data_IF_378603864796
#
_entry.id   IF_378603864796
#
_cell.length_a   1.000
_cell.length_b   1.000
_cell.length_c   1.000
_cell.angle_alpha   90.00
_cell.angle_beta   90.00
_cell.angle_gamma   90.00
#
_symmetry.space_group_name_H-M   'P 1'
#
loop_
_entity.id
_entity.type
_entity.pdbx_description
1 polymer ?
#
# COMPACT_ATOMS: atom_id res chain seq x y z
N UNK A 1 9.19 17.43 25.78
CA UNK A 1 8.35 16.62 25.14
C UNK A 1 8.80 16.16 24.37
N UNK A 2 8.95 14.49 23.79
CA UNK A 2 9.22 13.95 22.70
C UNK A 2 8.38 13.06 22.07
N UNK A 3 8.33 12.08 21.17
CA UNK A 3 7.97 11.18 20.59
C UNK A 3 6.53 10.46 19.79
N UNK A 4 5.88 11.59 19.79
CA UNK A 4 4.25 11.20 18.73
C UNK A 4 4.56 11.01 17.53
N UNK A 5 4.48 12.46 17.06
CA UNK A 5 5.42 12.20 15.03
C UNK A 5 6.63 11.18 15.19
N UNK A 6 7.53 11.36 16.10
CA UNK A 6 8.90 10.19 15.72
C UNK A 6 8.10 9.00 15.31
N UNK A 7 7.50 8.33 16.66
CA UNK A 7 7.00 6.83 16.24
C UNK A 7 5.91 7.22 15.01
N UNK A 8 5.04 7.91 14.93
CA UNK A 8 4.20 8.18 13.79
C UNK A 8 4.93 7.98 12.33
N UNK A 9 5.85 8.80 12.56
CA UNK A 9 6.88 8.83 11.58
C UNK A 9 7.45 7.21 11.29
N UNK A 10 7.94 6.62 11.87
CA UNK A 10 8.90 5.34 11.53
C UNK A 10 7.31 4.52 11.55
N UNK A 11 6.31 4.00 12.03
CA UNK A 11 5.01 3.21 11.50
C UNK A 11 5.00 3.73 9.62
N UNK A 12 5.12 4.62 9.62
CA UNK A 12 4.66 5.17 8.12
C UNK A 12 5.90 4.83 7.39
N UNK A 13 7.12 5.20 7.33
CA UNK A 13 8.09 4.39 7.29
C UNK A 13 8.19 2.85 6.69
N UNK A 14 7.60 2.33 8.03
CA UNK A 14 7.96 0.72 7.86
C UNK A 14 6.50 0.09 6.77
N UNK A 15 5.73 0.93 7.03
CA UNK A 15 4.44 0.43 6.29
C UNK A 15 4.65 0.82 4.90
N UNK A 16 5.56 1.44 4.38
CA UNK A 16 6.11 2.02 3.32
C UNK A 16 7.01 1.22 2.57
N UNK A 17 7.80 0.86 3.10
CA UNK A 17 8.28 -0.07 2.81
C UNK A 17 8.31 -1.64 2.70
N UNK A 18 7.70 -1.80 3.68
CA UNK A 18 6.67 -3.31 3.55
C UNK A 18 6.00 -3.14 2.24
N UNK A 19 4.88 -2.80 1.92
CA UNK A 19 4.05 -2.32 0.94
C UNK A 19 5.11 -2.41 -0.89
N UNK A 20 5.72 -1.69 -0.68
CA UNK A 20 6.76 -1.35 -1.61
C UNK A 20 7.70 -2.68 -2.13
N UNK A 21 8.44 -3.30 -1.13
CA UNK A 21 8.95 -4.67 -1.24
C UNK A 21 8.39 -5.79 -1.73
N UNK A 22 6.61 -5.90 -1.53
CA UNK A 22 5.65 -6.50 -1.35
C UNK A 22 5.50 -6.40 -2.73
N UNK A 23 4.95 -4.65 -3.57
CA UNK A 23 5.32 -5.08 -4.69
C UNK A 23 6.49 -5.33 -5.82
N UNK A 24 7.42 -5.29 -5.31
CA UNK A 24 8.38 -5.53 -6.15
C UNK A 24 8.83 -7.05 -6.01
N UNK A 25 8.49 -7.84 -5.04
CA UNK A 25 8.28 -9.41 -4.67
C UNK A 25 7.59 -9.73 -6.04
N UNK A 26 6.08 -9.10 -5.68
CA UNK A 26 5.11 -9.65 -6.67
C UNK A 26 5.24 -9.70 -8.51
N UNK A 27 5.76 -8.37 -8.31
CA UNK A 27 6.34 -8.07 -9.94
C UNK A 27 7.69 -8.59 -10.44
N UNK A 28 8.54 -9.05 -9.69
CA UNK A 28 9.85 -8.98 -9.54
C UNK A 28 10.69 -7.62 -10.63
N UNK A 29 9.88 -6.58 -9.94
CA UNK A 29 10.95 -5.21 -10.19
C UNK A 29 11.34 -4.87 -9.51
N UNK A 30 12.88 -4.73 -9.32
CA UNK A 30 13.10 -4.17 -7.94
C UNK A 30 12.74 -2.54 -8.21
N UNK A 31 12.73 -1.72 -9.41
CA UNK A 31 12.61 -0.46 -9.59
C UNK A 31 11.16 0.12 -9.41
N UNK A 32 10.20 -1.21 -9.13
CA UNK A 32 8.69 -0.75 -8.70
C UNK A 32 8.59 0.17 -7.71
N UNK A 33 7.66 0.85 -7.70
CA UNK A 33 7.22 1.87 -6.47
C UNK A 33 5.68 2.45 -6.20
N UNK A 34 5.23 1.82 -5.00
CA UNK A 34 4.11 2.07 -4.90
C UNK A 34 3.69 3.48 -4.81
N UNK A 35 2.28 3.26 -5.09
CA UNK A 35 1.49 4.90 -5.21
C UNK A 35 0.26 4.79 -4.32
N UNK A 36 0.26 5.84 -3.86
CA UNK A 36 -1.23 5.90 -2.71
C UNK A 36 -2.30 6.72 -2.99
N UNK A 37 -2.41 7.15 -4.90
CA UNK A 37 -3.38 7.85 -5.18
C UNK A 37 -4.02 7.04 -5.82
N UNK A 38 -5.36 6.94 -6.37
CA UNK A 38 -6.28 5.94 -6.94
C UNK A 38 -5.57 6.04 -8.74
N UNK A 39 -5.50 7.54 -9.44
CA UNK A 39 -4.79 7.90 -10.63
C UNK A 39 -3.82 7.00 -10.58
N UNK A 40 -2.45 7.07 -9.94
CA UNK A 40 -0.98 6.94 -10.01
C UNK A 40 -0.97 5.52 -9.79
N UNK A 41 -1.71 5.45 -8.73
CA UNK A 41 -2.07 3.35 -8.66
C UNK A 41 -2.66 2.76 -9.92
N UNK A 42 -3.62 2.97 -10.43
CA UNK A 42 -4.47 2.34 -11.54
C UNK A 42 -3.35 2.36 -12.41
N UNK A 43 -2.28 3.99 -12.83
CA UNK A 43 -2.16 3.73 -13.93
C UNK A 43 -0.12 3.34 -14.04
N UNK A 44 0.64 3.28 -13.01
CA UNK A 44 1.64 2.59 -12.25
C UNK A 44 1.80 1.57 -11.57
N UNK A 45 0.67 0.81 -11.05
CA UNK A 45 0.90 -0.41 -10.51
C UNK A 45 -0.05 -1.23 -11.46
N UNK A 46 -1.25 -0.80 -11.47
CA UNK A 46 -2.04 -1.73 -11.97
C UNK A 46 -2.24 -2.18 -13.84
N UNK A 47 -1.97 -0.90 -14.34
CA UNK A 47 -1.92 -0.74 -15.93
C UNK A 47 -0.15 -1.21 -15.83
N UNK A 48 0.74 -0.94 -15.53
CA UNK A 48 2.27 -1.31 -15.56
C UNK A 48 2.18 -2.59 -15.33
N UNK A 49 2.30 -3.23 -14.27
CA UNK A 49 2.71 -4.32 -13.32
C UNK A 49 1.54 -5.61 -13.79
N UNK A 50 -0.06 -5.09 -13.70
CA UNK A 50 -0.81 -5.87 -13.80
C UNK A 50 -1.24 -6.46 -12.78
N UNK A 51 -1.19 -5.61 -11.49
CA UNK A 51 -1.58 -5.83 -9.95
C UNK A 51 -2.24 -4.99 -9.10
N UNK A 52 -3.26 -5.72 -8.44
CA UNK A 52 -3.69 -4.59 -7.65
C UNK A 52 -3.41 -5.19 -6.23
N UNK A 53 -3.70 -4.26 -5.38
CA UNK A 53 -3.82 -4.26 -3.81
C UNK A 53 -5.96 -4.92 -3.27
N UNK A 54 -5.44 -5.72 -3.05
CA UNK A 54 -6.64 -6.36 -2.33
C UNK A 54 -6.78 -6.09 -1.23
N UNK A 55 -8.17 -6.25 -0.10
CA UNK A 55 -8.55 -5.92 1.28
C UNK A 55 -7.87 -4.68 1.75
N UNK A 56 -7.69 -3.68 0.96
CA UNK A 56 -7.65 -2.24 2.08
C UNK A 56 -8.93 -2.34 2.65
N UNK A 57 -8.82 -1.78 3.64
CA UNK A 57 -10.07 -1.23 4.41
C UNK A 57 -11.19 -0.59 3.95
N UNK A 58 -12.13 -0.31 3.58
CA UNK A 58 -13.17 0.90 3.44
C UNK A 58 -13.55 1.91 4.49
N UNK A 59 -13.02 2.12 5.66
CA UNK A 59 -13.01 2.46 6.24
C UNK A 59 -11.45 3.45 6.31
N UNK A 60 -10.82 2.98 5.87
CA UNK A 60 -9.47 3.76 5.42
C UNK A 60 -9.27 4.07 4.36
N UNK A 61 -8.95 5.78 4.02
CA UNK A 61 -8.81 6.28 2.85
C UNK A 61 -7.76 5.65 2.00
N UNK A 62 -7.50 5.21 0.67
CA UNK A 62 -6.68 5.14 -0.09
C UNK A 62 -5.82 6.04 -0.59
N UNK A 63 -4.93 6.86 0.35
CA UNK A 63 -4.35 7.74 0.26
C UNK A 63 -2.82 7.74 0.59
N UNK A 64 -1.66 8.82 0.36
CA UNK A 64 -0.24 8.56 0.65
C UNK A 64 -0.52 8.70 2.70
N UNK A 65 0.17 8.02 2.68
CA UNK A 65 0.13 7.58 4.34
C UNK A 65 0.06 8.64 5.27
N UNK A 66 0.41 9.71 4.82
CA UNK A 66 0.87 11.32 5.41
C UNK A 66 -0.12 11.82 5.96
N UNK A 67 -1.30 11.51 5.00
CA UNK A 67 -2.89 11.93 4.62
C UNK A 67 -3.52 11.32 5.21
N UNK A 68 -3.19 10.14 5.39
CA UNK A 68 -4.13 9.22 6.66
C UNK A 68 -4.36 9.93 7.69
N UNK A 69 -5.54 10.30 8.53
CA UNK A 69 -5.97 10.70 9.57
C UNK A 69 -5.82 9.40 10.71
N UNK A 70 -6.09 9.91 11.75
CA UNK A 70 -6.19 8.66 13.08
C UNK A 70 -5.16 8.43 13.89
N UNK A 71 -4.14 9.45 12.98
CA UNK A 71 -2.48 8.91 13.73
C UNK A 71 -2.22 7.30 13.63
N UNK A 72 -1.62 6.32 14.90
CA UNK A 72 -0.95 5.47 14.40
C UNK A 72 -1.94 4.65 14.16
N UNK A 73 -3.25 4.44 14.55
CA UNK A 73 -4.30 2.83 14.43
C UNK A 73 -4.30 2.57 13.21
N UNK A 74 -4.89 3.85 12.10
CA UNK A 74 -5.05 3.08 10.80
C UNK A 74 -3.57 2.38 10.20
N UNK A 75 -2.43 2.89 10.72
CA UNK A 75 -0.98 2.49 9.98
C UNK A 75 -1.02 0.86 10.34
N UNK A 76 -1.11 0.43 12.38
CA UNK A 76 -1.14 -0.53 12.63
C UNK A 76 -2.34 -1.58 11.97
N UNK A 77 -3.05 -1.09 11.53
CA UNK A 77 -4.41 -1.98 11.35
C UNK A 77 -3.72 -2.46 9.95
N UNK A 78 -3.64 -1.34 9.02
CA UNK A 78 -3.14 -1.95 7.53
C UNK A 78 -1.72 -3.10 7.73
N UNK A 79 -0.82 -2.74 8.55
CA UNK A 79 0.25 -3.40 9.05
C UNK A 79 0.06 -5.00 9.19
N UNK A 80 -1.02 -4.75 10.02
CA UNK A 80 -1.65 -5.79 10.48
C UNK A 80 -2.17 -7.04 9.47
N UNK A 81 -3.02 -6.15 8.58
CA UNK A 81 -3.77 -6.71 7.30
C UNK A 81 -2.85 -7.47 6.60
N UNK A 82 -1.66 -6.69 6.53
CA UNK A 82 -0.92 -6.98 5.37
C UNK A 82 0.01 -8.74 6.07
N UNK A 83 0.21 -8.46 6.95
CA UNK A 83 1.05 -9.66 7.60
C UNK A 83 0.11 -10.91 7.74
N UNK A 84 -0.95 -10.20 7.95
CA UNK A 84 -2.23 -11.95 7.27
C UNK A 84 -2.77 -12.19 6.25
N UNK A 85 -1.46 -11.59 5.29
CA UNK A 85 -1.83 -11.85 3.90
C UNK A 85 -3.46 -11.25 3.57
N UNK A 86 -4.24 -10.71 4.02
CA UNK A 86 -5.81 -9.97 3.62
C UNK A 86 -5.31 -9.10 3.18
N UNK A 87 -4.44 -8.22 2.91
CA UNK A 87 -3.92 -7.28 2.53
C UNK A 87 -3.09 -7.19 1.42
N UNK A 88 -3.00 -7.77 0.32
CA UNK A 88 -2.34 -8.26 -0.78
C UNK A 88 -2.03 -7.91 -1.80
N UNK A 89 -1.07 -8.53 -2.48
CA UNK A 89 -1.30 -7.77 -4.33
C UNK A 89 -1.55 -9.13 -4.67
N UNK A 90 -2.47 -8.96 -5.82
CA UNK A 90 -2.70 -9.98 -6.76
C UNK A 90 -3.15 -9.64 -8.01
N UNK A 91 -2.19 -10.78 -8.87
CA UNK A 91 -2.06 -11.01 -10.34
C UNK A 91 -3.30 -10.40 -11.40
N UNK A 92 -3.14 -9.63 -11.62
CA UNK A 92 -4.55 -9.58 -12.59
C UNK A 92 -4.94 -10.57 -14.24
N UNK A 93 -5.20 -11.23 -14.30
CA UNK A 93 -5.15 -12.30 -15.24
C UNK A 93 -5.54 -11.61 -16.64
N UNK A 94 -6.86 -10.64 -16.90
CA UNK A 94 -6.33 -10.17 -18.28
C UNK A 94 -6.27 -8.59 -18.36
N UNK A 95 -6.13 -7.80 -19.18
CA UNK A 95 -6.57 -6.74 -19.73
C UNK A 95 -7.75 -6.13 -19.54
N UNK A 96 -8.95 -7.19 -19.71
CA UNK A 96 -10.30 -7.17 -19.42
C UNK A 96 -10.18 -6.12 -18.13
N UNK A 97 -9.69 -6.66 -17.24
CA UNK A 97 -10.36 -6.57 -15.55
C UNK A 97 -9.73 -5.22 -15.40
N UNK A 98 -8.49 -4.48 -16.25
CA UNK A 98 -8.00 -3.29 -15.92
C UNK A 98 -8.85 -2.17 -16.62
N UNK A 99 -9.56 -2.53 -17.59
CA UNK A 99 -10.22 -1.52 -18.69
C UNK A 99 -12.01 -1.37 -17.62
#
# INVERSE_FOLDING_TARGET
RPRYSSLLSKSRGHLRSVLTNGLREATGVPGARMRYNQHDFWKHVLCRYGYKLVGWPDDIPFANLSAIKGGRRPLEELLQLWNTGRLTFIRVASRAEID
#
